data_IF_420400819025
#
_entry.id   IF_420400819025
#
_cell.length_a   1.000
_cell.length_b   1.000
_cell.length_c   1.000
_cell.angle_alpha   90.00
_cell.angle_beta   90.00
_cell.angle_gamma   90.00
#
_symmetry.space_group_name_H-M   'P 1'
#
loop_
_entity.id
_entity.type
_entity.pdbx_description
1 polymer ?
#
# COMPACT_ATOMS: atom_id res chain seq x y z
N UNK A 1 14.66 -14.70 -4.21
CA UNK A 1 14.07 -16.06 -5.30
C UNK A 1 15.33 -17.23 -5.43
N UNK A 2 16.61 -16.99 -5.33
CA UNK A 2 17.54 -18.07 -5.57
C UNK A 2 17.44 -18.70 -3.83
N UNK A 3 17.43 -18.04 -3.10
CA UNK A 3 17.45 -18.59 -1.82
C UNK A 3 15.84 -19.03 -1.29
N UNK A 4 14.67 -19.00 -2.02
CA UNK A 4 13.41 -19.57 -2.18
C UNK A 4 13.95 -20.91 -2.82
N UNK A 5 14.43 -20.99 -3.88
CA UNK A 5 14.82 -22.35 -4.67
C UNK A 5 15.79 -23.45 -3.98
N UNK A 6 16.92 -22.84 -3.19
CA UNK A 6 17.67 -23.38 -2.73
C UNK A 6 16.78 -24.03 -1.15
N UNK A 7 15.60 -23.51 0.02
CA UNK A 7 15.01 -23.88 0.88
C UNK A 7 13.87 -24.58 0.54
N UNK A 8 13.29 -24.50 -0.80
CA UNK A 8 12.03 -25.12 -0.91
C UNK A 8 11.93 -26.04 -2.16
N UNK A 9 13.24 -26.17 -2.98
CA UNK A 9 13.40 -26.71 -4.00
C UNK A 9 12.69 -26.47 -5.25
N UNK A 10 11.66 -25.26 -5.22
CA UNK A 10 10.96 -24.31 -6.14
C UNK A 10 11.07 -23.42 -6.17
N UNK A 11 10.59 -22.26 -6.97
CA UNK A 11 10.43 -21.49 -6.62
C UNK A 11 9.27 -20.16 -5.84
N UNK A 12 9.63 -20.77 -4.57
CA UNK A 12 8.62 -20.66 -3.76
C UNK A 12 7.57 -19.14 -3.70
N UNK A 13 6.11 -19.29 -3.86
CA UNK A 13 5.24 -18.35 -4.16
C UNK A 13 5.03 -17.76 -2.71
N UNK A 14 5.31 -16.42 -2.43
CA UNK A 14 5.00 -16.00 -0.84
C UNK A 14 3.31 -15.46 -1.89
N UNK A 15 2.52 -15.56 -0.33
CA UNK A 15 1.42 -15.14 -1.04
C UNK A 15 1.50 -13.28 -0.90
N UNK A 16 2.32 -12.44 -0.87
CA UNK A 16 2.91 -10.90 -0.91
C UNK A 16 2.49 -10.87 -2.30
N UNK A 17 3.13 -11.93 -3.18
CA UNK A 17 3.10 -11.69 -4.51
C UNK A 17 2.16 -11.55 -5.07
N UNK A 18 1.19 -11.68 -4.97
CA UNK A 18 -0.34 -12.02 -5.46
C UNK A 18 -1.18 -10.91 -5.18
N UNK A 19 -0.58 -9.52 -3.90
CA UNK A 19 -1.25 -8.26 -3.90
C UNK A 19 -0.98 -7.44 -4.93
N UNK A 20 -2.37 -7.00 -5.31
CA UNK A 20 -2.35 -5.62 -6.20
C UNK A 20 -1.70 -4.55 -5.79
N UNK A 21 -0.22 -4.28 -6.37
CA UNK A 21 0.27 -3.09 -5.87
C UNK A 21 1.74 -3.86 -5.38
N UNK A 22 1.92 -5.00 -5.47
CA UNK A 22 3.35 -5.52 -4.87
C UNK A 22 3.71 -5.85 -6.40
N UNK A 23 4.90 -5.32 -7.28
CA UNK A 23 5.72 -5.45 -8.42
C UNK A 23 7.20 -5.98 -8.27
N UNK A 24 7.70 -5.40 -6.67
CA UNK A 24 8.73 -5.83 -6.18
C UNK A 24 8.46 -6.81 -5.11
N UNK A 25 9.26 -7.77 -4.85
CA UNK A 25 9.27 -8.82 -3.94
C UNK A 25 10.33 -7.86 -2.78
N UNK A 26 8.95 -7.90 -1.44
CA UNK A 26 9.81 -7.25 -0.63
C UNK A 26 10.64 -7.80 0.58
N UNK A 27 10.64 -9.04 -0.18
CA UNK A 27 11.92 -10.19 0.75
C UNK A 27 13.24 -10.14 0.09
N UNK A 28 13.23 -10.03 -0.94
CA UNK A 28 14.34 -10.77 -2.46
C UNK A 28 14.85 -9.44 -2.71
N UNK A 29 14.00 -8.09 -2.62
CA UNK A 29 14.26 -6.88 -2.95
C UNK A 29 14.74 -7.00 -5.24
N UNK A 30 13.73 -7.73 -5.61
CA UNK A 30 13.75 -7.76 -6.94
C UNK A 30 12.53 -7.64 -7.78
N UNK A 31 12.48 -7.02 -9.03
CA UNK A 31 10.98 -7.32 -9.65
C UNK A 31 10.41 -8.95 -9.46
N UNK A 32 9.06 -8.69 -9.81
CA UNK A 32 8.51 -9.79 -10.14
C UNK A 32 8.37 -10.40 -11.35
N UNK A 33 8.08 -11.60 -12.01
CA UNK A 33 7.60 -11.59 -13.10
C UNK A 33 6.09 -12.14 -13.13
N UNK A 34 5.22 -12.01 -13.94
CA UNK A 34 4.33 -11.63 -14.54
C UNK A 34 3.89 -13.22 -15.15
N UNK A 35 2.72 -14.08 -14.57
CA UNK A 35 2.68 -14.67 -15.83
C UNK A 35 1.97 -14.40 -16.85
N UNK A 36 1.81 -15.09 -18.07
CA UNK A 36 1.17 -15.01 -19.04
C UNK A 36 -0.07 -16.27 -19.34
N UNK A 37 -0.38 -16.70 -18.40
CA UNK A 37 -1.05 -17.80 -18.15
C UNK A 37 -2.76 -17.33 -17.91
N UNK A 38 -2.86 -15.92 -17.81
CA UNK A 38 -4.30 -15.16 -17.73
C UNK A 38 -4.64 -14.86 -18.68
N UNK A 39 -4.23 -15.48 -20.04
CA UNK A 39 -4.28 -14.67 -21.54
C UNK A 39 -5.54 -15.68 -21.73
N UNK A 40 -5.66 -16.20 -21.63
CA UNK A 40 -7.39 -16.93 -22.51
C UNK A 40 -8.26 -17.05 -21.55
N UNK A 41 -9.55 -16.06 -22.53
CA UNK A 41 -10.72 -15.75 -21.88
C UNK A 41 -11.59 -16.49 -21.59
N UNK A 42 -11.90 -17.01 -20.03
CA UNK A 42 -12.96 -18.08 -19.77
C UNK A 42 -13.60 -17.33 -18.99
N UNK A 43 -14.37 -17.45 -18.67
CA UNK A 43 -15.09 -16.46 -17.38
C UNK A 43 -14.29 -16.25 -15.69
N UNK A 44 -14.29 -17.63 -16.02
CA UNK A 44 -13.56 -18.10 -14.68
C UNK A 44 -12.17 -17.82 -14.24
N UNK A 45 -12.16 -16.96 -13.25
CA UNK A 45 -10.47 -16.96 -12.52
C UNK A 45 -10.20 -18.53 -12.43
N UNK A 46 -8.80 -19.27 -13.28
CA UNK A 46 -8.42 -20.20 -13.13
C UNK A 46 -7.29 -19.97 -12.35
N UNK A 47 -7.34 -20.67 -11.21
CA UNK A 47 -6.30 -21.02 -10.02
C UNK A 47 -5.28 -22.08 -10.55
N UNK A 48 -4.15 -21.17 -11.55
CA UNK A 48 -3.16 -21.44 -12.18
C UNK A 48 -2.11 -21.55 -11.34
N UNK A 49 -1.18 -22.51 -10.69
CA UNK A 49 0.26 -22.66 -10.75
C UNK A 49 1.22 -22.29 -11.47
N UNK A 50 1.80 -20.97 -11.25
CA UNK A 50 2.63 -20.62 -12.03
C UNK A 50 3.53 -21.10 -12.51
N UNK A 51 3.85 -21.38 -13.34
CA UNK A 51 5.38 -22.29 -14.26
C UNK A 51 6.19 -21.31 -14.57
N UNK A 52 7.37 -21.64 -14.97
CA UNK A 52 8.53 -21.08 -14.87
C UNK A 52 8.51 -20.54 -16.64
N UNK A 53 8.40 -21.36 -17.34
CA UNK A 53 8.22 -21.51 -18.66
C UNK A 53 6.92 -20.32 -19.15
N UNK A 54 5.85 -19.99 -18.05
CA UNK A 54 4.83 -18.96 -18.64
C UNK A 54 5.13 -17.42 -18.21
N UNK A 55 6.13 -17.33 -17.07
CA UNK A 55 6.81 -16.34 -16.80
C UNK A 55 7.34 -15.39 -17.35
N UNK A 56 7.08 -14.19 -17.41
CA UNK A 56 7.58 -13.10 -18.44
C UNK A 56 8.12 -12.03 -17.15
N UNK A 57 9.24 -11.18 -17.63
CA UNK A 57 9.53 -10.30 -16.97
C UNK A 57 8.19 -9.55 -17.06
N UNK A 58 8.23 -8.25 -16.38
CA UNK A 58 7.54 -6.78 -16.10
C UNK A 58 7.83 -5.68 -17.52
N UNK A 59 6.95 -5.85 -18.33
CA UNK A 59 7.08 -4.58 -19.02
C UNK A 59 7.22 -3.45 -18.51
N UNK A 60 8.19 -2.75 -18.63
CA UNK A 60 8.37 -1.32 -18.09
C UNK A 60 8.38 -0.29 -19.03
N UNK A 61 7.51 0.33 -18.88
CA UNK A 61 7.41 2.09 -19.71
C UNK A 61 9.00 2.36 -19.65
N UNK A 62 9.52 2.60 -20.50
CA UNK A 62 11.22 3.11 -20.70
C UNK A 62 11.57 4.48 -19.42
N UNK A 63 12.16 4.18 -18.67
CA UNK A 63 13.08 5.17 -17.81
C UNK A 63 14.41 5.36 -17.54
N UNK A 64 14.84 6.42 -17.92
CA UNK A 64 16.08 6.66 -17.28
C UNK A 64 16.64 6.56 -15.99
N UNK A 65 17.65 5.62 -15.47
CA UNK A 65 18.40 5.80 -14.21
C UNK A 65 17.32 4.47 -13.31
N UNK A 66 17.58 3.62 -13.26
CA UNK A 66 17.20 2.25 -12.23
C UNK A 66 17.34 2.14 -10.87
N UNK A 67 18.18 3.49 -10.09
CA UNK A 67 17.96 2.96 -9.06
C UNK A 67 16.91 3.77 -7.80
N UNK A 68 16.58 5.04 -8.36
CA UNK A 68 15.31 5.62 -7.45
C UNK A 68 14.14 5.28 -7.97
N UNK A 69 14.01 4.00 -9.25
CA UNK A 69 12.93 3.65 -9.53
C UNK A 69 12.31 2.34 -8.54
N UNK A 70 13.91 1.57 -8.12
CA UNK A 70 13.19 0.46 -7.27
C UNK A 70 13.22 0.95 -6.02
N UNK A 71 13.40 1.75 -5.46
CA UNK A 71 13.09 1.79 -3.88
C UNK A 71 11.85 2.63 -3.57
N UNK A 72 11.35 3.52 -4.89
CA UNK A 72 9.85 4.17 -5.05
C UNK A 72 8.73 3.03 -5.11
N UNK A 73 8.89 1.73 -5.87
CA UNK A 73 8.32 0.39 -6.05
C UNK A 73 8.12 -0.41 -5.05
N UNK A 74 9.35 -0.48 -4.38
CA UNK A 74 9.63 -0.96 -2.84
C UNK A 74 8.70 -0.64 -1.82
N UNK A 75 8.52 0.79 -1.43
CA UNK A 75 7.88 1.65 -1.18
C UNK A 75 6.59 1.25 -1.43
N UNK A 76 5.77 1.38 -2.48
CA UNK A 76 4.77 1.22 -2.73
C UNK A 76 4.22 -0.18 -2.38
N UNK A 77 5.03 -0.76 -3.01
CA UNK A 77 4.80 -2.69 -2.94
C UNK A 77 4.47 -2.75 -1.07
N UNK A 78 5.26 -2.23 -0.41
CA UNK A 78 4.71 -2.31 1.41
C UNK A 78 4.06 -1.62 1.28
N UNK A 79 3.27 -0.48 1.40
CA UNK A 79 2.87 0.03 1.69
C UNK A 79 1.04 -0.99 1.02
N UNK A 80 1.11 -1.62 0.02
CA UNK A 80 -0.09 -2.13 -0.24
C UNK A 80 -0.33 -3.32 0.73
N UNK A 81 0.56 -3.81 0.83
CA UNK A 81 1.31 -5.27 1.85
C UNK A 81 0.59 -4.46 2.90
N UNK A 82 0.73 -3.39 3.68
CA UNK A 82 0.63 -3.01 4.79
C UNK A 82 -0.87 -3.18 4.53
N UNK A 83 -1.30 -2.28 3.63
CA UNK A 83 -3.39 -2.18 3.85
C UNK A 83 -4.25 -3.71 3.13
N UNK A 84 -3.19 -4.79 3.03
CA UNK A 84 -3.82 -5.65 2.99
C UNK A 84 -3.93 -6.63 4.19
N UNK A 85 -2.60 -6.46 5.07
CA UNK A 85 -2.95 -7.19 6.29
C UNK A 85 -3.80 -6.46 7.12
N UNK A 86 -4.67 -5.18 7.05
CA UNK A 86 -5.89 -4.68 7.66
C UNK A 86 -6.76 -5.85 8.24
N UNK A 87 -7.23 -6.25 9.35
CA UNK A 87 -7.98 -6.86 9.56
C UNK A 87 -9.22 -6.75 8.54
N UNK A 88 -9.85 -7.93 8.49
CA UNK A 88 -11.19 -7.91 6.83
C UNK A 88 -12.21 -6.82 7.25
N UNK A 89 -12.81 -6.64 8.87
CA UNK A 89 -13.67 -5.67 9.29
C UNK A 89 -13.11 -3.94 9.20
N UNK A 90 -11.70 -3.91 9.02
CA UNK A 90 -11.28 -2.56 9.61
C UNK A 90 -11.42 -1.38 7.87
N UNK A 91 -12.04 -0.58 8.35
CA UNK A 91 -12.81 0.56 7.53
C UNK A 91 -11.84 1.65 7.40
N UNK A 92 -11.12 2.49 7.04
CA UNK A 92 -10.78 3.83 7.42
C UNK A 92 -11.92 5.32 6.83
N UNK A 93 -12.48 5.52 8.13
CA UNK A 93 -13.50 7.07 7.75
C UNK A 93 -12.97 7.88 7.18
N UNK A 94 -13.59 8.23 5.87
CA UNK A 94 -12.93 8.90 5.01
C UNK A 94 -13.10 10.37 5.44
N UNK A 95 -13.21 10.79 6.54
CA UNK A 95 -12.47 12.23 6.94
C UNK A 95 -12.01 12.38 7.76
N UNK A 96 -11.51 10.97 8.66
CA UNK A 96 -10.23 11.25 9.25
C UNK A 96 -9.50 11.01 8.46
N UNK A 97 -8.95 10.25 7.58
CA UNK A 97 -8.12 9.51 6.57
C UNK A 97 -7.60 11.20 5.85
N UNK A 98 -9.27 11.86 5.74
CA UNK A 98 -8.67 13.30 4.83
C UNK A 98 -8.40 14.09 5.78
N UNK A 99 -8.41 14.34 7.33
CA UNK A 99 -7.65 14.92 8.19
C UNK A 99 -5.99 14.40 8.29
N UNK A 100 -5.82 13.14 8.66
CA UNK A 100 -4.39 12.70 8.53
C UNK A 100 -3.31 13.42 7.45
N UNK A 101 -4.20 13.28 5.48
CA UNK A 101 -3.51 13.41 4.64
C UNK A 101 -3.26 15.42 4.72
N UNK A 102 -4.37 15.89 4.97
CA UNK A 102 -4.34 17.32 5.26
C UNK A 102 -3.07 17.88 6.11
N UNK A 103 -3.15 17.04 7.57
CA UNK A 103 -2.39 17.36 8.38
C UNK A 103 -1.37 17.37 7.95
N UNK A 104 -0.75 16.24 7.23
CA UNK A 104 0.56 16.39 6.96
C UNK A 104 0.97 16.99 5.93
N UNK A 105 0.35 17.27 5.34
CA UNK A 105 0.53 18.07 3.80
C UNK A 105 0.75 19.84 4.79
N UNK A 106 -0.31 20.43 5.83
CA UNK A 106 0.76 21.29 6.42
C UNK A 106 1.85 21.15 7.40
N UNK A 107 1.98 19.72 8.06
CA UNK A 107 3.23 19.80 8.61
C UNK A 107 4.61 19.37 7.33
N UNK A 108 4.63 19.75 6.54
CA UNK A 108 5.65 19.80 5.02
C UNK A 108 5.52 20.89 4.80
N UNK A 109 4.87 21.47 4.98
CA UNK A 109 4.40 23.13 4.84
C UNK A 109 4.15 23.03 3.20
N UNK A 110 3.44 21.99 2.56
CA UNK A 110 3.00 21.92 1.64
C UNK A 110 1.43 22.43 1.27
N UNK A 111 0.93 23.11 2.55
CA UNK A 111 -0.50 23.70 2.87
C UNK A 111 -0.47 25.07 4.14
N UNK A 112 -0.85 26.00 3.62
CA UNK A 112 -0.80 27.18 4.59
C UNK A 112 -1.99 26.66 6.15
N UNK A 113 -1.58 27.01 7.18
CA UNK A 113 -2.63 26.62 8.15
C UNK A 113 -4.08 27.25 7.90
N UNK A 114 -4.36 28.39 6.87
CA UNK A 114 -5.47 28.99 6.46
C UNK A 114 -6.12 27.47 5.93
N UNK A 115 -5.09 26.44 5.46
CA UNK A 115 -6.07 25.59 4.64
C UNK A 115 -5.63 25.95 2.78
N UNK A 116 -4.96 26.62 2.57
CA UNK A 116 -4.90 26.64 0.90
C UNK A 116 -3.37 25.89 0.35
N UNK A 117 -3.34 24.91 -0.38
CA UNK A 117 -2.04 24.45 -0.90
C UNK A 117 -1.43 25.20 -1.66
N UNK A 118 0.38 24.66 -1.24
CA UNK A 118 0.98 25.60 -1.96
C UNK A 118 1.41 24.74 -3.45
N UNK A 119 0.16 24.90 -4.39
CA UNK A 119 -0.28 24.36 -5.67
C UNK A 119 1.26 24.13 -6.39
N UNK A 120 2.44 25.00 -6.63
CA UNK A 120 3.36 24.97 -7.13
C UNK A 120 4.28 24.12 -7.01
N UNK A 121 4.94 23.67 -5.65
CA UNK A 121 5.46 23.02 -4.96
C UNK A 121 5.12 21.57 -4.71
N UNK A 122 3.44 21.32 -4.61
CA UNK A 122 2.80 20.54 -4.91
C UNK A 122 2.88 19.75 -5.83
N UNK A 123 2.47 20.18 -7.22
CA UNK A 123 2.63 20.07 -8.49
C UNK A 123 4.16 19.13 -8.70
N UNK A 124 5.17 20.19 -8.35
CA UNK A 124 6.48 19.44 -8.96
C UNK A 124 6.80 17.68 -7.84
N UNK A 125 6.08 17.54 -6.43
CA UNK A 125 6.59 16.95 -5.99
C UNK A 125 5.77 15.78 -6.23
N UNK A 126 4.78 15.66 -6.76
CA UNK A 126 3.70 14.75 -7.02
C UNK A 126 4.89 14.25 -8.39
N UNK A 127 4.72 14.67 -9.29
CA UNK A 127 4.69 14.32 -10.60
C UNK A 127 6.07 13.65 -10.13
N UNK A 128 7.26 14.16 -9.40
CA UNK A 128 8.78 13.42 -8.99
C UNK A 128 8.10 12.07 -8.68
N UNK A 129 7.60 12.14 -7.71
CA UNK A 129 7.23 10.89 -6.78
C UNK A 129 6.36 9.86 -7.79
N UNK A 130 5.57 10.54 -9.00
CA UNK A 130 4.71 9.52 -9.58
C UNK A 130 5.38 8.71 -10.33
N UNK A 131 6.62 9.58 -10.94
CA UNK A 131 7.35 9.10 -11.99
C UNK A 131 7.82 7.61 -12.07
N UNK A 132 8.59 7.28 -11.15
CA UNK A 132 8.90 5.78 -10.84
C UNK A 132 8.28 4.78 -10.67
N UNK A 133 6.80 5.02 -10.36
CA UNK A 133 5.72 4.36 -10.37
C UNK A 133 4.97 4.19 -11.70
N UNK A 134 4.79 5.23 -12.94
CA UNK A 134 4.10 5.15 -13.58
C UNK A 134 4.72 4.56 -15.07
N UNK A 135 5.89 3.74 -14.26
CA UNK A 135 7.05 2.45 -15.75
C UNK A 135 6.20 1.79 -15.54
N UNK A 136 5.25 1.43 -14.49
CA UNK A 136 4.13 0.43 -14.49
C UNK A 136 2.95 0.04 -14.90
N UNK A 137 2.57 -0.45 -16.14
CA UNK A 137 1.53 -0.22 -16.86
C UNK A 137 0.25 0.69 -16.18
N UNK A 138 0.43 -0.87 -14.87
CA UNK A 138 -1.47 -0.42 -13.79
C UNK A 138 -1.09 1.01 -13.55
N UNK A 139 0.00 1.46 -12.91
CA UNK A 139 -0.03 2.67 -12.17
C UNK A 139 -0.06 4.10 -13.54
N UNK A 140 0.14 3.78 -14.89
CA UNK A 140 0.14 4.90 -16.05
C UNK A 140 -0.78 5.73 -15.70
N UNK A 141 -1.99 5.60 -14.93
CA UNK A 141 -3.10 6.81 -14.08
C UNK A 141 -2.71 7.51 -13.37
N UNK A 142 -1.60 7.36 -12.35
CA UNK A 142 -0.91 8.47 -11.55
C UNK A 142 -0.86 9.98 -12.55
N UNK A 143 -0.48 10.85 -11.65
CA UNK A 143 -0.02 11.73 -12.58
C UNK A 143 0.99 11.94 -13.06
N UNK A 144 1.02 12.23 -14.07
CA UNK A 144 2.03 12.78 -14.82
C UNK A 144 2.02 13.73 -15.91
N UNK A 145 1.28 14.73 -15.45
CA UNK A 145 1.51 16.13 -16.21
C UNK A 145 1.33 16.91 -15.19
N UNK A 146 1.50 18.24 -15.30
CA UNK A 146 0.69 19.36 -14.64
C UNK A 146 -0.53 19.45 -14.02
N UNK A 147 -1.52 19.33 -15.28
CA UNK A 147 -2.74 19.55 -15.03
C UNK A 147 -3.51 18.75 -14.21
N UNK A 148 -2.85 16.94 -14.56
CA UNK A 148 -3.38 15.57 -13.78
C UNK A 148 -2.66 15.95 -12.17
N UNK A 149 -1.70 16.40 -12.08
CA UNK A 149 -1.08 16.52 -10.67
C UNK A 149 -1.77 17.80 -9.98
N UNK A 150 -2.67 18.78 -10.32
CA UNK A 150 -3.07 19.59 -9.91
C UNK A 150 -4.27 19.35 -9.78
N UNK A 151 -4.99 18.89 -10.51
CA UNK A 151 -6.94 17.93 -10.16
C UNK A 151 -6.16 17.05 -9.18
N UNK A 152 -5.26 16.15 -8.63
CA UNK A 152 -4.95 15.50 -8.28
C UNK A 152 -5.02 16.18 -6.45
N UNK A 153 -3.65 17.08 -6.50
CA UNK A 153 -3.34 17.72 -5.27
C UNK A 153 -5.06 18.47 -5.38
N UNK A 154 -5.95 19.41 -5.47
CA UNK A 154 -7.00 19.88 -5.72
C UNK A 154 -7.88 18.65 -5.38
N UNK A 155 -8.24 17.46 -5.76
CA UNK A 155 -8.99 16.70 -5.19
C UNK A 155 -9.11 16.43 -3.43
N UNK A 156 -6.99 16.19 -3.35
CA UNK A 156 -6.92 15.71 -1.92
C UNK A 156 -7.20 17.09 -0.90
N UNK A 157 -7.34 18.11 -1.38
CA UNK A 157 -7.18 18.88 -0.39
C UNK A 157 -8.88 19.37 -0.23
N UNK A 158 -10.22 19.28 -1.08
CA UNK A 158 -10.81 19.92 -1.15
C UNK A 158 -12.46 18.42 -1.14
N UNK A 159 -11.89 17.72 -1.42
CA UNK A 159 -13.07 16.25 -1.30
C UNK A 159 -12.41 15.68 -0.23
N UNK A 160 -13.33 14.86 0.31
CA UNK A 160 -13.47 13.64 1.13
C UNK A 160 -12.68 12.89 0.26
N UNK A 161 -11.60 11.51 0.54
CA UNK A 161 -11.20 10.82 0.03
C UNK A 161 -11.86 9.68 -0.36
N UNK A 162 -13.45 9.63 0.14
CA UNK A 162 -13.90 8.45 0.10
C UNK A 162 -14.13 7.93 -1.38
N UNK A 163 -13.95 8.31 -2.73
CA UNK A 163 -14.11 8.06 -3.85
C UNK A 163 -12.47 7.84 -4.51
N UNK A 164 -11.54 7.63 -4.34
CA UNK A 164 -10.22 7.85 -4.57
C UNK A 164 -10.08 6.37 -4.60
N UNK A 165 -9.46 6.08 -5.56
CA UNK A 165 -8.70 4.51 -6.22
C UNK A 165 -8.00 4.19 -5.16
N UNK A 166 -7.69 2.78 -4.81
CA UNK A 166 -7.14 2.45 -4.15
C UNK A 166 -5.26 2.71 -4.10
N UNK A 167 -5.02 2.80 -5.50
CA UNK A 167 -3.72 3.29 -6.08
C UNK A 167 -3.32 4.40 -5.72
N UNK A 168 -4.35 5.46 -5.73
CA UNK A 168 -4.13 6.82 -5.05
C UNK A 168 -4.00 7.21 -4.09
N UNK A 169 -4.61 6.12 -3.09
CA UNK A 169 -3.83 6.20 -1.40
C UNK A 169 -2.68 5.79 -1.15
N UNK A 170 -2.88 4.72 -1.81
CA UNK A 170 -1.57 3.93 -1.75
C UNK A 170 -0.08 5.19 -2.24
N UNK A 171 -0.48 5.75 -3.07
CA UNK A 171 0.55 6.63 -3.70
C UNK A 171 0.72 8.00 -2.70
N UNK A 172 -0.46 8.49 -2.39
CA UNK A 172 -0.96 9.30 -1.36
C UNK A 172 0.25 9.27 -0.25
N UNK A 173 0.01 7.69 0.56
CA UNK A 173 0.79 7.15 1.87
C UNK A 173 2.34 7.57 1.31
N UNK A 174 2.48 6.59 0.45
CA UNK A 174 4.03 6.92 -0.49
C UNK A 174 4.48 8.30 -0.10
N UNK A 175 3.43 9.31 -1.04
CA UNK A 175 4.16 10.67 -1.51
C UNK A 175 4.44 11.14 0.01
N UNK A 176 3.41 10.89 0.97
CA UNK A 176 3.00 12.29 1.74
C UNK A 176 4.22 11.98 3.58
N UNK A 177 4.51 10.32 3.37
CA UNK A 177 4.94 9.99 4.76
C UNK A 177 5.70 8.95 4.20
N UNK A 178 6.42 8.61 3.09
CA UNK A 178 7.55 7.77 2.64
C UNK A 178 7.35 6.86 2.87
N UNK A 179 6.23 5.98 3.27
CA UNK A 179 6.60 4.72 3.95
C UNK A 179 4.96 4.07 4.77
N UNK A 180 4.50 2.64 4.63
CA UNK A 180 3.64 2.57 5.33
C UNK A 180 3.56 3.15 6.88
N UNK A 181 4.28 2.63 7.39
CA UNK A 181 4.53 2.17 8.52
C UNK A 181 4.73 3.96 9.14
N UNK A 182 5.54 4.99 8.71
CA UNK A 182 5.09 6.14 9.25
C UNK A 182 3.67 6.83 9.04
N UNK A 183 2.93 6.65 8.01
CA UNK A 183 1.74 6.89 8.21
C UNK A 183 0.69 5.87 8.94
N UNK A 184 1.21 4.74 9.13
CA UNK A 184 0.32 3.99 10.06
C UNK A 184 0.46 4.05 11.80
N UNK A 185 1.39 5.03 11.63
CA UNK A 185 1.43 5.17 13.41
C UNK A 185 1.02 6.34 13.68
N UNK A 186 0.95 7.76 12.28
CA UNK A 186 -0.05 8.58 12.50
C UNK A 186 -1.92 8.41 12.84
N UNK A 187 -2.23 7.34 11.92
CA UNK A 187 -3.34 6.72 12.12
C UNK A 187 -3.66 6.22 13.39
N UNK A 188 -2.78 5.32 14.17
CA UNK A 188 -3.12 4.82 15.30
C UNK A 188 -3.47 5.92 16.17
N UNK A 189 -2.40 6.72 16.41
CA UNK A 189 -2.25 7.86 16.97
C UNK A 189 -3.97 8.53 17.17
N UNK A 190 -3.77 9.29 15.76
CA UNK A 190 -5.70 9.77 15.49
C UNK A 190 -6.47 8.61 16.06
N UNK A 191 -6.47 7.67 15.86
CA UNK A 191 -7.71 6.35 15.87
C UNK A 191 -8.07 5.88 17.93
N UNK A 192 -6.53 6.18 18.28
CA UNK A 192 -6.53 5.85 19.62
C UNK A 192 -7.29 6.52 20.54
N UNK A 193 -6.91 7.98 19.83
CA UNK A 193 -7.81 8.99 20.52
C UNK A 193 -9.58 9.49 20.43
N UNK A 194 -10.13 8.13 19.81
CA UNK A 194 -11.36 8.11 19.59
C UNK A 194 -12.26 7.42 20.56
N UNK A 195 -13.27 7.43 21.41
CA UNK A 195 -13.94 7.14 22.85
C UNK A 195 -14.74 5.86 22.57
N UNK A 196 -14.10 5.02 21.04
CA UNK A 196 -14.81 3.86 21.11
C UNK A 196 -13.89 2.71 21.96
N UNK A 197 -12.68 3.25 21.94
CA UNK A 197 -11.55 2.23 22.03
C UNK A 197 -11.09 1.76 23.83
N UNK A 198 -12.51 2.30 24.51
CA UNK A 198 -12.11 2.29 26.28
C UNK A 198 -12.40 0.93 26.54
N UNK A 199 -12.94 -0.03 25.64
CA UNK A 199 -13.08 -1.30 26.13
C UNK A 199 -12.01 -2.24 25.50
N UNK A 200 -11.02 -1.86 24.71
CA UNK A 200 -9.92 -2.81 24.50
C UNK A 200 -8.60 -2.97 25.31
N UNK A 201 -8.51 -1.18 26.18
CA UNK A 201 -7.36 -1.07 26.84
C UNK A 201 -7.21 -2.18 28.36
N UNK A 202 -8.50 -2.90 28.74
CA UNK A 202 -8.43 -4.22 29.32
C UNK A 202 -7.41 -5.49 29.59
N UNK A 203 -6.75 -5.27 28.84
CA UNK A 203 -5.99 -6.91 28.08
C UNK A 203 -4.68 -6.00 27.92
N UNK A 204 -4.08 -4.84 27.92
CA UNK A 204 -3.07 -4.50 27.72
C UNK A 204 -1.89 -4.61 28.75
N UNK A 205 -2.16 -4.66 29.94
CA UNK A 205 -0.90 -4.74 30.90
C UNK A 205 -0.02 -5.53 31.19
N UNK A 206 -0.05 -6.58 30.69
CA UNK A 206 0.97 -7.82 31.07
C UNK A 206 1.69 -7.74 29.68
N UNK A 207 2.12 -8.03 29.02
CA UNK A 207 2.72 -8.10 27.43
C UNK A 207 3.28 -7.43 26.44
N UNK A 208 4.71 -7.11 26.60
CA UNK A 208 5.56 -6.65 25.86
C UNK A 208 5.74 -6.95 24.09
N UNK A 209 4.77 -7.07 23.91
CA UNK A 209 5.16 -7.97 22.26
C UNK A 209 3.98 -8.13 21.91
N UNK A 210 3.33 -6.30 21.23
CA UNK A 210 2.20 -6.59 20.65
C UNK A 210 1.70 -7.64 18.92
N UNK A 211 2.75 -8.20 18.95
CA UNK A 211 2.91 -9.40 17.40
C UNK A 211 2.41 -10.35 17.85
N UNK A 212 2.72 -10.66 19.00
CA UNK A 212 2.57 -12.17 19.59
C UNK A 212 1.28 -12.58 19.80
N UNK A 213 0.77 -10.96 21.37
CA UNK A 213 -0.91 -11.21 21.40
C UNK A 213 -1.85 -11.31 20.67
N UNK A 214 -1.69 -10.41 19.00
CA UNK A 214 -2.55 -10.19 17.89
C UNK A 214 -2.84 -11.79 17.11
N UNK A 215 -1.62 -12.48 17.15
CA UNK A 215 -1.45 -13.89 16.56
C UNK A 215 -2.00 -14.88 17.59
N UNK A 216 -2.10 -15.00 18.62
CA UNK A 216 -2.68 -15.99 19.39
C UNK A 216 -4.07 -15.49 19.73
N UNK A 217 -4.52 -14.37 19.83
CA UNK A 217 -6.15 -13.69 19.89
C UNK A 217 -6.53 -14.35 18.81
N UNK A 218 -6.15 -14.35 17.26
CA UNK A 218 -6.67 -14.81 16.32
C UNK A 218 -6.61 -16.28 15.89
N UNK A 219 -5.60 -16.88 16.89
CA UNK A 219 -5.63 -18.18 17.11
C UNK A 219 -7.11 -18.97 17.55
N UNK A 220 -7.00 -18.04 19.05
CA UNK A 220 -7.97 -18.79 20.26
C UNK A 220 -9.47 -18.31 19.30
N UNK A 221 -9.66 -17.57 18.65
CA UNK A 221 -10.91 -17.33 17.89
C UNK A 221 -11.38 -17.91 17.13
N UNK A 222 -9.94 -18.24 16.09
CA UNK A 222 -10.60 -19.49 15.17
C UNK A 222 -10.27 -20.64 15.63
N UNK A 223 -9.91 -21.48 16.68
CA UNK A 223 -10.69 -22.52 17.31
C UNK A 223 -11.59 -22.45 18.18
N UNK A 224 -11.84 -21.35 18.67
CA UNK A 224 -13.66 -21.44 19.37
C UNK A 224 -14.49 -21.58 18.17
N UNK A 225 -14.68 -20.72 16.93
CA UNK A 225 -15.24 -21.23 15.73
C UNK A 225 -15.43 -22.50 15.20
N UNK A 226 -14.02 -22.81 15.64
CA UNK A 226 -13.87 -24.39 14.89
C UNK A 226 -14.62 -25.25 15.59
N UNK A 227 -14.67 -25.10 17.14
CA UNK A 227 -15.98 -25.82 18.00
C UNK A 227 -17.14 -25.73 18.24
N UNK A 228 -17.49 -24.86 17.34
CA UNK A 228 -19.33 -24.49 17.14
C UNK A 228 -19.84 -24.62 16.32
N UNK A 229 -19.21 -25.32 15.17
CA UNK A 229 -19.67 -26.30 14.02
C UNK A 229 -19.24 -27.33 13.85
#
# INVERSE_FOLDING_TARGET
MADDIERHTVAYWHGAHQVPGVWMCPIHHCALMVSSAAGNRTPYYSWCLPRQDGLRRLTLRTSGSDYEGCESQERFARAALGLTALAPNFFFEAEQLGRVYLNRLTALGLRESSGKPHLADCIGLVLKSAAPLRVLAELAALPGTEDRARAYVSRLCWRPPVRMHPFLHLFTIVWLFGNWESFWNIVKVEFEEHPVLDNLHALDASCRDHNVMYRRALGDLWEQESRRG
#
